data_IF_338978003500
#
_entry.id   IF_338978003500
#
_cell.length_a   1.000
_cell.length_b   1.000
_cell.length_c   1.000
_cell.angle_alpha   90.00
_cell.angle_beta   90.00
_cell.angle_gamma   90.00
#
_symmetry.space_group_name_H-M   'P 1'
#
loop_
_entity.id
_entity.type
_entity.pdbx_description
1 polymer ?
#
# COMPACT_ATOMS: atom_id res chain seq x y z
N UNK A 1 5.70 -0.09 28.82
CA UNK A 1 5.04 -1.30 28.93
C UNK A 1 5.61 -2.86 28.84
N UNK A 2 5.32 -3.79 29.69
CA UNK A 2 6.31 -4.71 30.04
C UNK A 2 5.57 -5.53 28.71
N UNK A 3 6.58 -6.43 28.28
CA UNK A 3 6.18 -7.60 27.30
C UNK A 3 5.35 -8.18 27.43
N UNK A 4 4.68 -8.92 28.81
CA UNK A 4 3.58 -9.67 29.08
C UNK A 4 2.60 -8.90 29.51
N UNK A 5 2.58 -7.40 30.12
CA UNK A 5 1.26 -6.85 30.02
C UNK A 5 0.99 -6.82 28.54
N UNK A 6 1.38 -6.45 27.65
CA UNK A 6 1.51 -6.03 26.21
C UNK A 6 0.88 -7.29 25.61
N UNK A 7 0.95 -8.50 25.86
CA UNK A 7 0.54 -9.39 25.42
C UNK A 7 -0.88 -9.85 26.05
N UNK A 8 -1.00 -9.05 27.79
CA UNK A 8 -2.55 -9.76 27.89
C UNK A 8 -3.25 -8.41 27.50
N UNK A 9 -3.28 -7.09 26.95
CA UNK A 9 -3.53 -6.13 26.74
C UNK A 9 -4.10 -6.30 25.63
N UNK A 10 -2.92 -7.28 24.35
CA UNK A 10 -4.02 -7.43 23.40
C UNK A 10 -4.51 -8.74 23.38
N UNK A 11 -4.50 -9.42 24.17
CA UNK A 11 -5.40 -10.60 24.21
C UNK A 11 -7.35 -9.84 24.81
N UNK A 12 -7.06 -9.17 25.64
CA UNK A 12 -8.12 -8.46 26.04
C UNK A 12 -8.89 -7.64 24.64
N UNK A 13 -8.08 -6.91 24.17
CA UNK A 13 -8.04 -6.21 23.04
C UNK A 13 -8.93 -7.01 21.99
N UNK A 14 -8.02 -8.46 21.49
CA UNK A 14 -9.31 -8.93 20.54
C UNK A 14 -10.51 -9.93 21.18
N UNK A 15 -10.28 -9.94 22.21
CA UNK A 15 -11.68 -10.89 22.33
C UNK A 15 -12.52 -10.02 22.78
N UNK A 16 -12.58 -8.58 23.35
CA UNK A 16 -13.36 -7.15 23.19
C UNK A 16 -13.98 -6.81 21.74
N UNK A 17 -13.07 -6.71 20.94
CA UNK A 17 -13.41 -6.73 19.39
C UNK A 17 -14.16 -8.00 18.80
N UNK A 18 -13.91 -9.43 19.22
CA UNK A 18 -14.44 -10.63 18.84
C UNK A 18 -16.28 -10.39 19.58
N UNK A 19 -16.10 -10.13 20.45
CA UNK A 19 -17.42 -9.67 21.53
C UNK A 19 -18.22 -8.35 20.79
N UNK A 20 -17.82 -7.45 19.56
CA UNK A 20 -18.89 -6.56 19.36
C UNK A 20 -18.37 -5.02 20.14
N UNK A 21 -17.59 -5.16 21.11
CA UNK A 21 -16.96 -4.09 21.82
C UNK A 21 -16.07 -3.18 21.40
N UNK A 22 -16.21 -2.67 20.63
CA UNK A 22 -15.01 -1.78 19.54
C UNK A 22 -14.59 -0.23 20.60
N UNK A 23 -14.88 -0.09 21.34
CA UNK A 23 -14.43 0.86 22.42
C UNK A 23 -13.59 0.59 23.00
N UNK A 24 -13.65 -1.06 23.97
CA UNK A 24 -12.97 -1.51 25.08
C UNK A 24 -11.88 -2.03 23.52
N UNK A 25 -12.33 -2.36 22.72
CA UNK A 25 -10.57 -2.88 21.52
C UNK A 25 -9.95 -1.63 21.40
N UNK A 26 -10.44 -0.92 20.88
CA UNK A 26 -9.86 0.54 20.56
C UNK A 26 -8.94 1.14 21.90
N UNK A 27 -9.58 0.96 23.01
CA UNK A 27 -8.75 1.16 23.93
C UNK A 27 -7.39 0.49 24.21
N UNK A 28 -7.53 -0.53 24.09
CA UNK A 28 -6.60 -1.84 24.57
C UNK A 28 -5.37 -1.84 23.06
N UNK A 29 -5.67 -1.64 22.27
CA UNK A 29 -5.06 -1.68 20.62
C UNK A 29 -4.15 -0.39 20.75
N UNK A 30 -4.61 1.04 21.04
CA UNK A 30 -3.75 1.84 21.32
C UNK A 30 -3.06 1.80 21.91
N UNK A 31 -3.51 1.47 23.42
CA UNK A 31 -2.34 1.36 24.23
C UNK A 31 -1.47 0.55 24.92
N UNK A 32 -1.73 -0.40 23.81
CA UNK A 32 -0.76 -1.95 22.88
C UNK A 32 0.41 -1.37 21.97
N UNK A 33 -0.27 -0.22 21.17
CA UNK A 33 0.21 -0.20 19.94
C UNK A 33 0.50 -1.63 18.97
N UNK A 34 -0.41 -1.76 19.28
CA UNK A 34 -0.54 -3.28 18.38
C UNK A 34 -1.21 -2.89 16.91
N UNK A 35 -0.76 -3.08 16.02
CA UNK A 35 -1.00 -3.00 14.66
C UNK A 35 -1.88 -3.69 14.14
N UNK A 36 -1.94 -4.92 14.14
CA UNK A 36 -2.75 -5.70 13.63
C UNK A 36 -4.39 -5.12 14.16
N UNK A 37 -4.55 -5.01 15.33
CA UNK A 37 -5.27 -4.43 16.19
C UNK A 37 -5.78 -2.96 15.37
N UNK A 38 -4.81 -2.23 15.23
CA UNK A 38 -5.26 -0.98 14.94
C UNK A 38 -5.74 -1.42 13.01
N UNK A 39 -5.25 -1.95 12.49
CA UNK A 39 -5.43 -2.28 11.35
C UNK A 39 -7.09 -2.58 11.26
N UNK A 40 -7.77 -3.72 11.86
CA UNK A 40 -8.63 -4.11 12.55
C UNK A 40 -9.77 -3.50 12.42
N UNK A 41 -9.35 -2.40 13.62
CA UNK A 41 -10.57 -1.16 13.90
C UNK A 41 -10.51 -0.16 12.70
N UNK A 42 -9.50 0.39 12.15
CA UNK A 42 -9.45 1.00 10.55
C UNK A 42 -10.72 0.28 9.84
N UNK A 43 -10.41 -1.61 9.76
CA UNK A 43 -11.19 -1.83 8.63
C UNK A 43 -12.79 -1.43 8.85
N UNK A 44 -13.11 -2.03 10.25
CA UNK A 44 -14.40 -1.67 11.08
C UNK A 44 -14.90 -0.56 10.48
N UNK A 45 -14.34 0.89 10.75
CA UNK A 45 -14.40 2.07 10.33
C UNK A 45 -14.91 2.14 8.51
N UNK A 46 -13.44 1.55 8.11
CA UNK A 46 -13.93 1.86 6.52
C UNK A 46 -15.11 1.14 5.90
N UNK A 47 -15.56 -0.14 6.13
CA UNK A 47 -16.03 -1.07 5.66
C UNK A 47 -17.65 -1.15 6.26
N UNK A 48 -17.56 -1.36 7.61
CA UNK A 48 -18.56 -1.40 7.70
C UNK A 48 -19.52 -0.33 8.41
N UNK A 49 -18.67 0.94 8.74
CA UNK A 49 -19.07 2.04 9.37
C UNK A 49 -19.41 3.36 8.46
N UNK A 50 -18.71 2.83 7.24
CA UNK A 50 -18.20 4.04 5.45
C UNK A 50 -17.61 5.32 6.32
N UNK A 51 -16.54 5.14 7.00
CA UNK A 51 -16.42 6.31 7.97
C UNK A 51 -14.41 6.33 7.78
N UNK A 52 -14.38 6.46 6.20
CA UNK A 52 -13.09 6.38 6.01
C UNK A 52 -11.79 7.27 6.27
N UNK A 53 -12.05 8.42 7.16
CA UNK A 53 -11.43 9.62 7.59
C UNK A 53 -11.45 9.33 9.00
N UNK A 54 -12.18 8.56 9.62
CA UNK A 54 -11.79 7.88 10.58
C UNK A 54 -10.80 6.48 10.70
N UNK A 55 -11.19 5.76 9.77
CA UNK A 55 -10.42 4.73 9.41
C UNK A 55 -8.86 4.92 9.23
N UNK A 56 -8.37 6.60 8.46
CA UNK A 56 -7.13 7.12 8.51
C UNK A 56 -6.41 6.74 9.34
N UNK A 57 -6.83 7.73 10.72
CA UNK A 57 -6.41 7.48 12.02
C UNK A 57 -6.01 6.46 12.67
N UNK A 58 -6.27 5.20 12.27
CA UNK A 58 -6.27 4.14 12.72
C UNK A 58 -4.68 2.84 11.51
N UNK A 59 -5.10 3.60 10.27
CA UNK A 59 -3.88 3.22 9.55
C UNK A 59 -2.91 3.56 9.38
N UNK A 60 -3.12 5.13 9.68
CA UNK A 60 -1.51 6.10 10.06
C UNK A 60 -1.09 5.52 11.00
N UNK A 61 -1.40 5.30 12.12
CA UNK A 61 -0.98 4.36 13.11
C UNK A 61 -0.58 3.10 13.06
N UNK A 62 -1.36 2.25 12.50
CA UNK A 62 -0.50 1.36 12.45
C UNK A 62 0.40 1.17 11.05
N UNK A 63 0.70 2.13 10.40
CA UNK A 63 2.01 2.79 9.58
C UNK A 63 1.35 1.35 7.80
N UNK A 64 0.00 1.68 7.70
CA UNK A 64 -0.38 1.12 6.92
C UNK A 64 -0.77 1.40 5.68
N UNK A 65 0.45 1.90 4.57
CA UNK A 65 0.38 2.86 3.71
C UNK A 65 -0.49 2.82 2.64
N UNK A 66 -1.03 1.12 2.32
CA UNK A 66 -1.82 0.64 1.24
C UNK A 66 -2.98 1.33 1.52
N UNK A 67 -3.82 1.44 3.02
CA UNK A 67 -4.60 2.00 2.97
C UNK A 67 -5.35 3.13 2.30
N UNK A 68 -4.15 3.47 3.51
CA UNK A 68 -4.04 5.28 3.29
C UNK A 68 -3.64 5.63 2.17
N UNK A 69 -3.17 5.22 1.24
CA UNK A 69 -3.00 5.62 -0.30
C UNK A 69 -4.84 5.46 -1.00
N UNK A 70 -4.91 4.11 -0.77
CA UNK A 70 -6.30 3.91 -1.39
C UNK A 70 -7.61 5.00 -0.98
N UNK A 71 -7.60 5.81 0.42
CA UNK A 71 -8.29 6.75 0.72
C UNK A 71 -7.93 7.37 0.13
N UNK A 72 -6.60 8.12 0.25
CA UNK A 72 -6.02 9.35 -0.65
C UNK A 72 -6.84 9.30 -2.06
N UNK A 73 -6.43 8.24 -3.29
CA UNK A 73 -7.47 8.06 -4.27
C UNK A 73 -8.58 8.60 -4.65
N UNK A 74 -9.27 7.96 -3.69
CA UNK A 74 -10.89 8.07 -3.35
C UNK A 74 -11.17 9.27 -3.39
N UNK A 75 -10.63 10.08 -2.33
CA UNK A 75 -10.67 11.97 -2.18
C UNK A 75 -10.22 12.27 -3.51
N UNK A 76 -9.13 12.38 -4.25
CA UNK A 76 -8.74 12.54 -5.48
C UNK A 76 -9.86 12.43 -6.71
N UNK A 77 -10.14 11.04 -6.62
CA UNK A 77 -10.89 10.70 -7.72
C UNK A 77 -12.39 11.52 -7.26
N UNK A 78 -12.67 11.76 -6.57
CA UNK A 78 -13.97 12.30 -5.95
C UNK A 78 -13.92 13.78 -6.13
N UNK A 79 -12.98 14.40 -5.97
CA UNK A 79 -12.62 16.04 -6.22
C UNK A 79 -13.11 16.20 -7.75
N UNK A 80 -12.16 15.16 -8.77
CA UNK A 80 -11.96 15.12 -10.10
C UNK A 80 -13.08 15.47 -10.97
N UNK A 81 -14.16 14.42 -10.22
CA UNK A 81 -15.53 14.47 -10.56
C UNK A 81 -16.23 16.02 -10.36
N UNK A 82 -15.68 16.13 -9.25
CA UNK A 82 -16.31 17.74 -8.80
C UNK A 82 -15.90 18.99 -9.68
N UNK A 83 -14.49 18.79 -9.99
CA UNK A 83 -13.77 19.82 -10.62
C UNK A 83 -14.00 19.73 -12.12
N UNK A 84 -14.38 18.70 -13.02
CA UNK A 84 -14.70 18.08 -14.21
C UNK A 84 -13.24 17.97 -14.92
N UNK A 85 -13.60 17.00 -15.83
CA UNK A 85 -12.67 16.01 -15.86
C UNK A 85 -11.88 16.88 -16.99
N UNK A 86 -12.25 17.76 -17.73
CA UNK A 86 -11.57 18.90 -18.37
C UNK A 86 -10.10 19.39 -17.66
N UNK A 87 -10.18 19.55 -16.34
CA UNK A 87 -9.86 20.12 -15.51
C UNK A 87 -8.16 19.52 -14.97
N UNK A 88 -8.72 18.34 -14.96
CA UNK A 88 -7.88 17.46 -14.16
C UNK A 88 -7.27 16.09 -15.26
N UNK A 89 -6.17 16.90 -16.19
CA UNK A 89 -5.22 16.26 -16.86
C UNK A 89 -4.78 14.81 -16.10
N UNK A 90 -4.88 14.23 -15.79
CA UNK A 90 -3.50 13.11 -15.45
C UNK A 90 -2.60 13.48 -16.12
N UNK A 91 -1.68 13.80 -15.45
CA UNK A 91 0.15 13.74 -16.04
C UNK A 91 -0.10 12.40 -16.63
N UNK A 92 0.17 11.99 -18.17
CA UNK A 92 -0.34 10.98 -18.42
C UNK A 92 1.71 10.57 -18.40
N UNK A 93 2.16 9.37 -17.91
CA UNK A 93 3.36 9.16 -17.48
C UNK A 93 4.32 9.28 -19.46
N UNK A 94 4.75 10.73 -19.16
CA UNK A 94 5.94 10.70 -20.55
C UNK A 94 5.78 9.48 -20.88
N UNK A 95 5.33 8.91 -21.94
CA UNK A 95 6.04 7.47 -22.41
C UNK A 95 6.92 8.34 -23.34
N UNK A 96 8.27 9.04 -22.70
CA UNK A 96 9.31 8.31 -23.91
C UNK A 96 9.46 7.32 -24.13
N UNK A 97 9.63 7.18 -25.88
CA UNK A 97 10.27 6.29 -26.46
C UNK A 97 11.24 5.60 -26.24
N UNK A 98 11.43 4.36 -25.35
CA UNK A 98 12.35 3.38 -24.98
C UNK A 98 13.52 3.27 -25.42
N UNK A 99 14.55 4.28 -25.17
CA UNK A 99 15.61 4.88 -26.01
C UNK A 99 16.14 3.02 -26.04
N UNK A 100 17.29 3.02 -26.95
CA UNK A 100 18.25 2.09 -27.60
C UNK A 100 19.28 1.79 -26.61
N UNK A 101 19.85 2.65 -25.95
CA UNK A 101 20.36 2.71 -24.86
C UNK A 101 20.15 2.35 -23.51
N UNK A 102 18.08 2.65 -23.18
CA UNK A 102 17.55 1.87 -21.72
C UNK A 102 17.37 0.36 -21.75
N UNK A 103 17.83 -0.08 -22.98
CA UNK A 103 18.41 -1.87 -22.92
C UNK A 103 19.58 -2.04 -22.44
N UNK A 104 19.87 -2.53 -21.47
CA UNK A 104 20.92 -3.50 -20.89
C UNK A 104 20.58 -4.96 -21.17
N UNK A 105 21.52 -5.01 -22.30
CA UNK A 105 21.46 -6.68 -23.02
C UNK A 105 22.01 -7.55 -21.32
N UNK A 106 21.35 -8.58 -21.46
CA UNK A 106 21.94 -9.35 -20.02
C UNK A 106 23.48 -10.31 -20.92
N UNK A 107 24.61 -9.97 -19.74
CA UNK A 107 26.00 -10.48 -21.08
C UNK A 107 25.72 -12.00 -21.33
N UNK A 108 24.72 -12.81 -21.19
CA UNK A 108 24.65 -14.26 -21.96
C UNK A 108 24.42 -14.06 -23.16
N UNK A 109 23.16 -13.48 -23.61
CA UNK A 109 22.77 -13.03 -24.41
C UNK A 109 23.31 -12.58 -25.70
N UNK A 110 24.39 -11.37 -24.79
CA UNK A 110 25.44 -10.64 -25.88
C UNK A 110 26.94 -11.60 -26.07
N UNK A 111 26.37 -12.70 -25.43
CA UNK A 111 27.77 -13.43 -25.50
C UNK A 111 27.40 -14.48 -26.58
N UNK A 112 26.58 -15.11 -26.80
CA UNK A 112 25.29 -16.22 -27.71
C UNK A 112 25.18 -15.03 -28.60
N UNK A 113 25.12 -13.88 -28.95
CA UNK A 113 24.97 -12.90 -30.41
C UNK A 113 26.31 -13.63 -31.30
N UNK A 114 27.44 -13.06 -30.12
CA UNK A 114 28.68 -13.11 -30.36
C UNK A 114 29.10 -14.27 -31.10
N UNK A 115 28.79 -15.36 -30.74
CA UNK A 115 29.14 -16.80 -30.79
C UNK A 115 28.54 -16.78 -31.86
N UNK A 116 27.61 -16.81 -32.77
CA UNK A 116 26.35 -16.73 -33.58
C UNK A 116 27.45 -16.29 -35.09
N UNK A 117 27.74 -14.87 -34.64
CA UNK A 117 28.21 -13.95 -35.73
C UNK A 117 29.44 -14.51 -36.26
N UNK A 118 30.19 -14.85 -35.27
CA UNK A 118 31.25 -15.90 -35.52
C UNK A 118 31.15 -17.36 -35.85
N UNK A 119 30.12 -18.05 -35.63
CA UNK A 119 29.63 -19.34 -36.51
C UNK A 119 29.77 -18.92 -38.02
N UNK A 120 29.08 -18.13 -38.34
CA UNK A 120 28.37 -17.66 -39.64
C UNK A 120 29.31 -16.35 -40.27
N UNK A 121 30.65 -16.61 -39.44
CA UNK A 121 31.82 -15.95 -40.45
C UNK A 121 31.69 -14.16 -40.46
N UNK A 122 30.64 -13.42 -39.86
CA UNK A 122 30.77 -12.39 -39.84
C UNK A 122 31.69 -11.87 -38.90
N UNK A 123 32.80 -11.02 -39.01
CA UNK A 123 33.44 -10.13 -37.79
C UNK A 123 32.55 -8.30 -37.64
N UNK A 124 32.86 -8.31 -36.95
CA UNK A 124 32.65 -7.35 -36.11
C UNK A 124 33.74 -6.47 -36.02
#
# INVERSE_FOLDING_TARGET
>A
MDPKERMEMIRHGNQAFNEGDIRKARECFLKAEYKDGLIRLGDHFMFEKKLPILAYGYYKKAGYQRRIDEIFQRMLWALSQWIGPDKFKNPEPERKAPDPEDFVVHPILRQTALDILKKNGMSI
#
